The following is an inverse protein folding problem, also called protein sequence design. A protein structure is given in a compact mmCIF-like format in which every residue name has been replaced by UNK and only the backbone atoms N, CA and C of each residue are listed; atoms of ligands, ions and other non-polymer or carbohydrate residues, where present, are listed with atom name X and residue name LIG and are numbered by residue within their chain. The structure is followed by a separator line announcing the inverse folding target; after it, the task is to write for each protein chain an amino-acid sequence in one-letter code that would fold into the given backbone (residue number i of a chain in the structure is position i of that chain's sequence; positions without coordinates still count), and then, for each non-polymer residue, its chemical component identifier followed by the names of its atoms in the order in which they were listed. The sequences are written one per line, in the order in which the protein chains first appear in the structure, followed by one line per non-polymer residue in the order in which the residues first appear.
data_IF_095766004486
#
_entry.id   IF_095766004486
#
_cell.length_a   1.000
_cell.length_b   1.000
_cell.length_c   1.000
_cell.angle_alpha   90.00
_cell.angle_beta   90.00
_cell.angle_gamma   90.00
#
_symmetry.space_group_name_H-M   'P 1'
#
loop_
_entity.id
_entity.type
_entity.pdbx_description
1 polymer ?
2 non-polymer ?
3 non-polymer ?
4 non-polymer ?
5 water ?
#
# COMPACT_ATOMS: atom_id res chain seq x y z
N UNK A 12 -12.79 -6.31 24.83
CA UNK A 12 -11.42 -6.89 24.67
C UNK A 12 -10.84 -6.54 23.30
N UNK A 13 -11.56 -5.73 22.52
CA UNK A 13 -11.08 -5.34 21.19
C UNK A 13 -9.80 -4.53 21.32
N UNK A 14 -8.72 -5.05 20.77
CA UNK A 14 -7.42 -4.39 20.81
C UNK A 14 -7.55 -2.98 20.25
N UNK A 15 -6.76 -2.05 20.78
CA UNK A 15 -6.80 -0.66 20.33
C UNK A 15 -5.39 -0.21 19.97
N UNK A 16 -4.44 -1.10 20.14
CA UNK A 16 -3.05 -0.80 19.83
C UNK A 16 -2.25 -2.09 19.75
N UNK A 17 -0.99 -1.96 19.41
CA UNK A 17 -0.10 -3.09 19.29
C UNK A 17 1.02 -2.92 20.30
N UNK A 18 1.35 -3.98 21.04
CA UNK A 18 2.41 -3.89 22.03
C UNK A 18 3.74 -3.69 21.34
N UNK A 19 4.70 -3.09 22.05
CA UNK A 19 6.02 -2.86 21.51
C UNK A 19 6.63 -4.18 21.06
N UNK A 20 6.39 -5.24 21.82
CA UNK A 20 6.93 -6.54 21.45
C UNK A 20 6.30 -7.06 20.17
N UNK A 21 4.98 -6.95 20.03
CA UNK A 21 4.33 -7.42 18.82
C UNK A 21 4.83 -6.61 17.62
N UNK A 22 4.98 -5.31 17.81
CA UNK A 22 5.43 -4.45 16.73
C UNK A 22 6.83 -4.82 16.25
N UNK A 23 7.78 -4.84 17.16
CA UNK A 23 9.15 -5.18 16.82
C UNK A 23 9.32 -6.55 16.19
N UNK A 24 8.73 -7.58 16.79
CA UNK A 24 8.87 -8.93 16.23
C UNK A 24 8.32 -8.94 14.81
N UNK A 25 7.21 -8.22 14.60
CA UNK A 25 6.58 -8.15 13.29
C UNK A 25 7.46 -7.43 12.28
N UNK A 26 7.85 -6.21 12.61
CA UNK A 26 8.68 -5.41 11.73
C UNK A 26 10.14 -5.85 11.59
N UNK A 27 10.78 -6.24 12.69
CA UNK A 27 12.17 -6.66 12.58
C UNK A 27 12.30 -7.98 11.81
N UNK A 28 11.36 -8.90 12.00
CA UNK A 28 11.41 -10.17 11.27
C UNK A 28 11.20 -9.89 9.80
N UNK A 29 10.32 -8.94 9.50
CA UNK A 29 10.02 -8.58 8.12
C UNK A 29 11.22 -7.96 7.46
N UNK A 30 11.96 -7.14 8.20
CA UNK A 30 13.15 -6.51 7.65
C UNK A 30 14.20 -7.56 7.32
N UNK A 31 14.27 -8.60 8.15
CA UNK A 31 15.24 -9.67 7.92
C UNK A 31 14.84 -10.44 6.67
N UNK A 32 13.54 -10.68 6.53
CA UNK A 32 13.03 -11.37 5.37
C UNK A 32 13.39 -10.54 4.14
N UNK A 33 13.21 -9.23 4.23
CA UNK A 33 13.52 -8.36 3.12
C UNK A 33 14.98 -8.45 2.71
N UNK A 34 15.87 -8.44 3.70
CA UNK A 34 17.30 -8.54 3.42
C UNK A 34 17.64 -9.86 2.75
N UNK A 35 17.05 -10.95 3.23
CA UNK A 35 17.28 -12.25 2.64
C UNK A 35 16.90 -12.22 1.16
N UNK A 36 15.86 -11.48 0.83
CA UNK A 36 15.39 -11.38 -0.56
C UNK A 36 16.13 -10.27 -1.30
N UNK A 37 17.22 -9.83 -0.71
CA UNK A 37 18.09 -8.79 -1.28
C UNK A 37 17.49 -7.39 -1.45
N UNK A 38 16.55 -7.00 -0.60
CA UNK A 38 16.01 -5.65 -0.71
C UNK A 38 16.95 -4.81 0.17
N UNK A 39 17.41 -3.65 -0.31
CA UNK A 39 18.32 -2.79 0.45
C UNK A 39 17.69 -2.04 1.63
N UNK A 40 17.45 -2.76 2.71
CA UNK A 40 16.85 -2.17 3.90
C UNK A 40 17.90 -1.58 4.84
N UNK A 41 17.83 -0.28 5.06
CA UNK A 41 18.75 0.43 5.94
C UNK A 41 18.14 0.54 7.33
N UNK A 42 18.93 0.94 8.31
CA UNK A 42 18.44 1.07 9.68
C UNK A 42 17.28 2.04 9.81
N UNK A 43 17.41 3.19 9.17
CA UNK A 43 16.36 4.22 9.23
C UNK A 43 15.02 3.72 8.67
N UNK A 44 15.07 2.76 7.77
CA UNK A 44 13.84 2.23 7.17
C UNK A 44 13.07 1.35 8.16
N UNK A 45 13.78 0.76 9.11
CA UNK A 45 13.15 -0.09 10.11
C UNK A 45 12.74 0.81 11.26
N UNK A 46 11.56 1.40 11.14
CA UNK A 46 11.04 2.34 12.14
C UNK A 46 9.61 2.04 12.58
N UNK A 47 9.09 2.90 13.46
CA UNK A 47 7.74 2.74 13.99
C UNK A 47 6.64 3.14 13.00
N UNK A 48 7.01 3.45 11.77
CA UNK A 48 6.02 3.82 10.76
C UNK A 48 5.91 2.73 9.69
N UNK A 49 6.84 1.78 9.72
CA UNK A 49 6.85 0.70 8.74
C UNK A 49 5.67 -0.24 8.90
N UNK A 50 5.30 -0.55 10.13
CA UNK A 50 4.18 -1.45 10.37
C UNK A 50 2.89 -0.64 10.40
N UNK A 51 1.98 -0.94 9.48
CA UNK A 51 0.73 -0.21 9.35
C UNK A 51 -0.53 -1.01 9.67
N UNK A 52 -1.43 -0.41 10.44
CA UNK A 52 -2.70 -1.03 10.79
C UNK A 52 -3.74 0.00 10.31
N UNK A 53 -4.60 -0.40 9.38
CA UNK A 53 -5.59 0.51 8.81
C UNK A 53 -6.89 0.68 9.59
N UNK A 54 -6.81 1.38 10.71
CA UNK A 54 -8.01 1.61 11.50
C UNK A 54 -8.04 0.91 12.85
N UNK A 55 -8.67 1.57 13.81
CA UNK A 55 -8.80 1.07 15.18
C UNK A 55 -9.28 -0.36 15.30
N UNK A 56 -10.29 -0.74 14.52
CA UNK A 56 -10.81 -2.10 14.61
C UNK A 56 -9.91 -3.13 13.90
N UNK A 57 -8.80 -2.67 13.35
CA UNK A 57 -7.89 -3.58 12.65
C UNK A 57 -6.79 -4.10 13.57
N UNK A 58 -6.66 -3.47 14.73
CA UNK A 58 -5.65 -3.91 15.69
C UNK A 58 -5.98 -5.30 16.19
N UNK A 59 -7.23 -5.72 16.02
CA UNK A 59 -7.62 -7.06 16.45
C UNK A 59 -6.86 -8.11 15.67
N UNK A 60 -6.09 -7.68 14.68
CA UNK A 60 -5.30 -8.62 13.90
C UNK A 60 -4.29 -9.25 14.85
N UNK A 61 -3.93 -8.51 15.89
CA UNK A 61 -2.96 -8.98 16.86
C UNK A 61 -3.52 -9.75 18.05
N UNK A 62 -4.78 -10.17 17.95
CA UNK A 62 -5.38 -10.97 19.02
C UNK A 62 -4.84 -12.38 18.80
N UNK A 63 -4.86 -12.83 17.55
CA UNK A 63 -4.34 -14.15 17.22
C UNK A 63 -3.01 -14.07 16.47
N UNK A 64 -2.66 -12.87 16.04
CA UNK A 64 -1.39 -12.68 15.36
C UNK A 64 -1.35 -12.75 13.84
N UNK A 65 -0.22 -12.32 13.29
CA UNK A 65 0.00 -12.29 11.85
C UNK A 65 0.05 -13.63 11.13
N UNK A 66 0.04 -14.74 11.88
CA UNK A 66 0.03 -16.05 11.23
C UNK A 66 -1.30 -16.76 11.44
N UNK A 67 -2.29 -16.03 11.95
CA UNK A 67 -3.61 -16.62 12.17
C UNK A 67 -4.30 -16.88 10.83
N UNK A 68 -4.01 -16.06 9.83
CA UNK A 68 -4.61 -16.23 8.52
C UNK A 68 -5.91 -15.45 8.40
N UNK A 69 -6.31 -14.82 9.49
CA UNK A 69 -7.55 -14.04 9.54
C UNK A 69 -7.52 -12.79 8.67
N UNK A 70 -8.69 -12.40 8.13
CA UNK A 70 -8.80 -11.22 7.28
C UNK A 70 -8.79 -9.88 8.03
N UNK A 71 -7.66 -9.18 7.95
CA UNK A 71 -7.51 -7.87 8.57
C UNK A 71 -6.74 -6.99 7.60
N UNK A 72 -6.84 -5.68 7.79
CA UNK A 72 -6.16 -4.74 6.92
C UNK A 72 -4.97 -4.15 7.66
N UNK A 73 -3.79 -4.69 7.34
CA UNK A 73 -2.54 -4.29 7.96
C UNK A 73 -1.40 -4.80 7.08
N UNK A 74 -0.28 -4.08 7.09
CA UNK A 74 0.85 -4.47 6.27
C UNK A 74 2.09 -3.72 6.72
N UNK A 75 3.21 -4.10 6.12
CA UNK A 75 4.48 -3.47 6.41
C UNK A 75 5.03 -2.88 5.13
N UNK A 76 5.62 -1.69 5.23
CA UNK A 76 6.21 -1.07 4.06
C UNK A 76 7.56 -0.51 4.44
N UNK A 77 8.59 -0.89 3.71
CA UNK A 77 9.95 -0.40 3.94
C UNK A 77 10.25 0.41 2.69
N UNK A 78 10.25 1.73 2.84
CA UNK A 78 10.50 2.63 1.73
C UNK A 78 11.98 2.93 1.55
N UNK A 79 12.54 2.54 0.41
CA UNK A 79 13.95 2.77 0.13
C UNK A 79 14.18 4.04 -0.68
N UNK A 80 13.12 4.54 -1.29
CA UNK A 80 13.22 5.73 -2.10
C UNK A 80 11.87 6.42 -2.30
N UNK A 81 11.90 7.75 -2.22
CA UNK A 81 10.71 8.56 -2.46
C UNK A 81 11.32 9.88 -2.92
N UNK A 82 11.80 9.83 -4.16
CA UNK A 82 12.46 10.93 -4.81
C UNK A 82 11.49 11.82 -5.59
N UNK A 83 11.44 13.12 -5.25
CA UNK A 83 10.55 14.05 -5.93
C UNK A 83 10.84 14.15 -7.43
N UNK A 84 12.12 14.05 -7.79
CA UNK A 84 12.55 14.15 -9.19
C UNK A 84 12.19 15.54 -9.74
N UNK A 85 12.31 16.54 -8.87
CA UNK A 85 12.01 17.93 -9.22
C UNK A 85 13.21 18.63 -9.85
N UNK A 86 14.41 18.21 -9.46
CA UNK A 86 15.63 18.81 -9.99
C UNK A 86 15.79 18.62 -11.50
N UNK A 87 16.08 19.72 -12.20
CA UNK A 87 16.27 19.64 -13.63
C UNK A 87 15.01 19.83 -14.45
N UNK A 88 13.87 19.99 -13.77
CA UNK A 88 12.61 20.17 -14.47
C UNK A 88 12.39 21.61 -14.91
N UNK A 89 11.76 21.81 -16.08
CA UNK A 89 11.52 23.17 -16.53
C UNK A 89 10.46 23.73 -15.57
N UNK A 90 10.55 25.02 -15.25
CA UNK A 90 9.62 25.64 -14.32
C UNK A 90 8.14 25.40 -14.61
N UNK A 91 7.80 25.28 -15.90
CA UNK A 91 6.41 25.06 -16.26
C UNK A 91 5.82 23.77 -15.73
N UNK A 92 6.68 22.76 -15.56
CA UNK A 92 6.25 21.45 -15.06
C UNK A 92 5.94 21.46 -13.57
N UNK A 93 6.21 22.58 -12.91
CA UNK A 93 6.00 22.71 -11.47
C UNK A 93 4.64 22.23 -10.95
N UNK A 94 3.53 22.65 -11.59
CA UNK A 94 2.21 22.21 -11.12
C UNK A 94 1.85 20.75 -11.43
N UNK A 95 2.67 20.09 -12.24
CA UNK A 95 2.42 18.69 -12.62
C UNK A 95 3.50 17.73 -12.13
N UNK A 96 4.48 18.26 -11.40
CA UNK A 96 5.57 17.44 -10.89
C UNK A 96 5.07 16.38 -9.89
N UNK A 97 4.03 16.72 -9.16
CA UNK A 97 3.43 15.84 -8.16
C UNK A 97 2.94 14.51 -8.72
N UNK A 98 2.83 14.41 -10.05
CA UNK A 98 2.38 13.18 -10.68
C UNK A 98 3.58 12.30 -11.04
N UNK A 99 4.78 12.87 -10.91
CA UNK A 99 5.99 12.15 -11.22
C UNK A 99 6.73 11.73 -9.95
N UNK A 100 8.06 11.66 -10.03
CA UNK A 100 8.84 11.25 -8.88
C UNK A 100 9.04 9.74 -8.91
N UNK A 101 9.91 9.24 -8.04
CA UNK A 101 10.20 7.81 -7.98
C UNK A 101 10.13 7.27 -6.55
N UNK A 102 9.28 6.28 -6.34
CA UNK A 102 9.12 5.70 -5.02
C UNK A 102 9.32 4.17 -5.08
N UNK A 103 10.32 3.69 -4.35
CA UNK A 103 10.64 2.27 -4.33
C UNK A 103 10.44 1.79 -2.89
N UNK A 104 9.64 0.75 -2.71
CA UNK A 104 9.41 0.19 -1.39
C UNK A 104 9.16 -1.30 -1.46
N UNK A 105 9.32 -1.96 -0.32
CA UNK A 105 9.09 -3.38 -0.20
C UNK A 105 7.86 -3.49 0.69
N UNK A 106 6.88 -4.27 0.27
CA UNK A 106 5.66 -4.42 1.06
C UNK A 106 5.51 -5.87 1.49
N UNK A 107 5.20 -6.06 2.76
CA UNK A 107 5.03 -7.39 3.29
C UNK A 107 3.64 -7.56 3.89
N UNK A 108 2.90 -8.50 3.32
CA UNK A 108 1.55 -8.80 3.74
C UNK A 108 1.46 -10.26 4.16
N UNK A 109 1.02 -10.48 5.39
CA UNK A 109 0.90 -11.82 5.91
C UNK A 109 -0.37 -12.50 5.41
N UNK A 110 -0.42 -13.83 5.50
CA UNK A 110 -1.57 -14.62 5.04
C UNK A 110 -2.93 -14.09 5.50
N UNK A 111 -3.81 -13.89 4.53
CA UNK A 111 -5.15 -13.39 4.83
C UNK A 111 -5.28 -11.89 4.99
N UNK A 112 -4.17 -11.21 5.28
CA UNK A 112 -4.20 -9.76 5.47
C UNK A 112 -4.26 -8.97 4.16
N UNK A 113 -4.75 -7.73 4.24
CA UNK A 113 -4.92 -6.88 3.05
C UNK A 113 -4.31 -5.49 3.12
N UNK A 114 -4.07 -4.92 1.94
CA UNK A 114 -3.69 -3.53 1.80
C UNK A 114 -5.11 -3.15 1.33
N UNK A 115 -5.87 -2.41 2.17
CA UNK A 115 -7.25 -2.01 1.86
C UNK A 115 -7.57 -1.18 0.62
N UNK A 116 -8.83 -1.29 0.14
CA UNK A 116 -9.30 -0.56 -1.03
C UNK A 116 -8.99 0.94 -0.94
N UNK A 117 -8.38 1.47 -1.99
CA UNK A 117 -8.06 2.89 -2.04
C UNK A 117 -7.62 3.23 -3.45
N UNK A 118 -7.45 4.52 -3.71
CA UNK A 118 -6.99 4.95 -5.01
C UNK A 118 -6.17 6.21 -4.81
N UNK A 119 -5.33 6.52 -5.79
CA UNK A 119 -4.49 7.70 -5.73
C UNK A 119 -4.84 8.66 -6.87
N UNK A 120 -4.87 9.96 -6.57
CA UNK A 120 -5.17 10.92 -7.61
C UNK A 120 -3.95 11.14 -8.50
N UNK A 121 -2.77 11.05 -7.90
CA UNK A 121 -1.52 11.28 -8.63
C UNK A 121 -0.58 10.08 -8.81
N UNK A 122 -0.52 9.19 -7.82
CA UNK A 122 0.39 8.06 -7.91
C UNK A 122 0.00 6.83 -8.72
N UNK A 123 0.87 6.49 -9.65
CA UNK A 123 0.72 5.31 -10.50
C UNK A 123 1.73 4.29 -9.93
N UNK A 124 1.27 3.05 -9.71
CA UNK A 124 2.12 2.00 -9.15
C UNK A 124 2.39 0.86 -10.12
N UNK A 125 3.38 0.04 -9.77
CA UNK A 125 3.75 -1.14 -10.55
C UNK A 125 4.15 -2.17 -9.49
N UNK A 126 3.78 -3.43 -9.71
CA UNK A 126 4.10 -4.48 -8.74
C UNK A 126 5.00 -5.57 -9.27
N UNK A 127 5.87 -6.05 -8.39
CA UNK A 127 6.80 -7.12 -8.70
C UNK A 127 6.75 -8.04 -7.48
N UNK A 128 6.21 -9.25 -7.63
CA UNK A 128 6.14 -10.16 -6.49
C UNK A 128 7.51 -10.80 -6.30
N UNK A 129 8.02 -10.75 -5.08
CA UNK A 129 9.33 -11.32 -4.77
C UNK A 129 9.17 -12.68 -4.11
N UNK A 130 8.19 -12.79 -3.23
CA UNK A 130 7.92 -14.04 -2.52
C UNK A 130 6.42 -14.18 -2.29
N UNK A 131 5.92 -15.41 -2.39
CA UNK A 131 4.50 -15.62 -2.19
C UNK A 131 3.72 -15.27 -3.44
N UNK A 132 2.43 -15.01 -3.28
CA UNK A 132 1.59 -14.66 -4.42
C UNK A 132 0.72 -13.49 -4.01
N UNK A 133 0.43 -12.62 -4.98
CA UNK A 133 -0.34 -11.44 -4.70
C UNK A 133 -1.68 -11.45 -5.41
N UNK A 134 -2.75 -11.33 -4.64
CA UNK A 134 -4.09 -11.29 -5.20
C UNK A 134 -4.52 -9.84 -5.18
N UNK A 135 -4.64 -9.27 -6.37
CA UNK A 135 -5.03 -7.87 -6.54
C UNK A 135 -6.49 -7.76 -6.95
N UNK A 136 -7.18 -6.84 -6.31
CA UNK A 136 -8.58 -6.58 -6.59
C UNK A 136 -8.57 -5.12 -7.03
N UNK A 137 -9.23 -4.82 -8.15
CA UNK A 137 -9.23 -3.45 -8.62
C UNK A 137 -10.38 -3.12 -9.56
N UNK A 138 -10.55 -1.82 -9.79
CA UNK A 138 -11.57 -1.30 -10.68
C UNK A 138 -10.87 -0.98 -12.00
N UNK A 139 -11.29 -1.62 -13.09
CA UNK A 139 -10.68 -1.40 -14.41
C UNK A 139 -10.92 0.01 -14.99
N UNK A 140 -11.85 0.74 -14.40
CA UNK A 140 -12.12 2.11 -14.85
C UNK A 140 -11.62 3.08 -13.79
N UNK A 141 -11.06 4.21 -14.23
CA UNK A 141 -10.57 5.20 -13.27
C UNK A 141 -11.72 5.95 -12.63
N UNK A 142 -11.43 6.68 -11.56
CA UNK A 142 -12.44 7.48 -10.89
C UNK A 142 -12.51 8.79 -11.66
N UNK A 143 -13.70 9.21 -12.06
CA UNK A 143 -13.86 10.45 -12.81
C UNK A 143 -13.61 11.67 -11.91
N UNK A 144 -12.73 12.55 -12.35
CA UNK A 144 -12.42 13.76 -11.59
C UNK A 144 -13.18 14.94 -12.19
N UNK A 145 -14.24 15.35 -11.50
CA UNK A 145 -15.10 16.44 -11.95
C UNK A 145 -14.38 17.70 -12.44
N UNK A 146 -14.79 18.17 -13.62
CA UNK A 146 -14.24 19.38 -14.19
C UNK A 146 -12.81 19.34 -14.72
N UNK A 147 -12.32 18.17 -15.08
CA UNK A 147 -10.96 18.07 -15.61
C UNK A 147 -10.77 16.93 -16.61
N UNK A 148 -10.18 17.26 -17.75
CA UNK A 148 -9.94 16.30 -18.81
C UNK A 148 -8.66 15.53 -18.46
N UNK A 149 -8.68 14.22 -18.69
CA UNK A 149 -7.52 13.39 -18.37
C UNK A 149 -6.98 12.68 -19.60
N UNK A 150 -5.66 12.51 -19.64
CA UNK A 150 -5.01 11.84 -20.76
C UNK A 150 -5.27 10.34 -20.63
N UNK A 151 -5.11 9.62 -21.74
CA UNK A 151 -5.33 8.18 -21.77
C UNK A 151 -4.37 7.54 -22.77
N UNK A 152 -3.90 6.34 -22.46
CA UNK A 152 -2.99 5.64 -23.35
C UNK A 152 -3.21 4.12 -23.35
N UNK A 153 -3.00 3.49 -22.20
CA UNK A 153 -3.16 2.04 -22.13
C UNK A 153 -4.33 1.61 -21.28
N UNK A 154 -4.76 2.48 -20.36
CA UNK A 154 -5.86 2.11 -19.49
C UNK A 154 -5.49 0.88 -18.70
N UNK A 155 -6.45 0.28 -18.02
CA UNK A 155 -6.20 -0.93 -17.22
C UNK A 155 -6.89 -2.13 -17.84
N UNK A 156 -6.24 -3.31 -17.79
CA UNK A 156 -6.84 -4.52 -18.35
C UNK A 156 -8.04 -4.95 -17.51
N UNK A 157 -9.02 -5.57 -18.15
CA UNK A 157 -10.22 -6.03 -17.45
C UNK A 157 -9.95 -7.10 -16.40
N UNK A 158 -8.95 -7.94 -16.64
CA UNK A 158 -8.65 -8.97 -15.67
C UNK A 158 -9.69 -10.06 -15.60
N UNK A 159 -9.76 -10.75 -14.47
CA UNK A 159 -10.72 -11.82 -14.29
C UNK A 159 -11.64 -11.56 -13.10
N UNK A 160 -12.72 -12.35 -12.99
CA UNK A 160 -13.61 -12.15 -11.86
C UNK A 160 -12.90 -12.69 -10.63
N UNK A 161 -13.42 -12.36 -9.46
CA UNK A 161 -12.84 -12.83 -8.22
C UNK A 161 -13.00 -14.33 -8.11
N UNK A 162 -12.03 -15.01 -7.49
CA UNK A 162 -12.20 -16.45 -7.34
C UNK A 162 -13.20 -16.54 -6.19
N UNK A 163 -13.76 -17.71 -5.93
CA UNK A 163 -14.71 -17.82 -4.83
C UNK A 163 -14.06 -17.99 -3.46
N UNK A 164 -14.80 -17.63 -2.43
CA UNK A 164 -14.31 -17.78 -1.06
C UNK A 164 -13.28 -16.80 -0.54
N UNK A 165 -13.33 -15.56 -0.98
CA UNK A 165 -12.37 -14.57 -0.50
C UNK A 165 -12.91 -13.95 0.78
N UNK A 166 -12.27 -14.25 1.90
CA UNK A 166 -12.69 -13.71 3.20
C UNK A 166 -12.22 -12.27 3.34
N UNK A 167 -13.17 -11.36 3.53
CA UNK A 167 -12.87 -9.95 3.68
C UNK A 167 -12.95 -9.55 5.15
N UNK A 168 -12.28 -8.47 5.54
CA UNK A 168 -12.31 -8.03 6.94
C UNK A 168 -13.74 -7.71 7.39
N UNK A 169 -14.06 -8.08 8.63
CA UNK A 169 -15.39 -7.82 9.18
C UNK A 169 -15.62 -6.31 9.26
N UNK A 170 -16.72 -5.86 8.68
CA UNK A 170 -17.04 -4.45 8.72
C UNK A 170 -16.34 -3.64 7.64
N UNK A 171 -15.66 -4.32 6.73
CA UNK A 171 -14.94 -3.66 5.63
C UNK A 171 -15.36 -4.26 4.30
N UNK A 172 -16.21 -5.28 4.34
CA UNK A 172 -16.65 -5.96 3.13
C UNK A 172 -17.07 -5.06 1.98
N UNK A 173 -18.03 -4.17 2.24
CA UNK A 173 -18.54 -3.28 1.20
C UNK A 173 -17.50 -2.38 0.56
N UNK A 174 -16.38 -2.14 1.24
CA UNK A 174 -15.35 -1.27 0.66
C UNK A 174 -14.73 -1.91 -0.58
N UNK A 175 -14.93 -3.21 -0.73
CA UNK A 175 -14.37 -3.95 -1.87
C UNK A 175 -15.32 -4.11 -3.07
N UNK A 176 -16.59 -3.77 -2.87
CA UNK A 176 -17.62 -3.88 -3.89
C UNK A 176 -17.24 -3.50 -5.31
N UNK A 177 -16.68 -2.31 -5.47
CA UNK A 177 -16.30 -1.82 -6.80
C UNK A 177 -15.01 -2.38 -7.39
N UNK A 178 -14.24 -3.10 -6.59
CA UNK A 178 -12.98 -3.69 -7.07
C UNK A 178 -13.27 -5.08 -7.61
N UNK A 179 -14.06 -5.12 -8.68
CA UNK A 179 -14.50 -6.35 -9.31
C UNK A 179 -13.47 -7.10 -10.15
N UNK A 180 -12.47 -6.40 -10.67
CA UNK A 180 -11.44 -7.06 -11.46
C UNK A 180 -10.43 -7.72 -10.53
N UNK A 181 -9.90 -8.86 -10.95
CA UNK A 181 -8.97 -9.62 -10.13
C UNK A 181 -7.84 -10.22 -10.94
N UNK A 182 -6.68 -10.33 -10.30
CA UNK A 182 -5.52 -10.93 -10.94
C UNK A 182 -4.61 -11.47 -9.85
N UNK A 183 -4.00 -12.62 -10.10
CA UNK A 183 -3.10 -13.22 -9.13
C UNK A 183 -1.69 -13.13 -9.73
N UNK A 184 -0.82 -12.40 -9.05
CA UNK A 184 0.55 -12.19 -9.52
C UNK A 184 1.54 -13.08 -8.77
N UNK A 185 2.57 -13.54 -9.48
CA UNK A 185 3.60 -14.40 -8.92
C UNK A 185 4.99 -13.90 -9.27
N UNK A 186 5.99 -14.44 -8.58
CA UNK A 186 7.36 -14.06 -8.85
C UNK A 186 7.68 -14.43 -10.28
N UNK A 187 8.36 -13.54 -11.00
CA UNK A 187 8.71 -13.83 -12.37
C UNK A 187 7.72 -13.31 -13.41
N UNK A 188 6.55 -12.86 -12.96
CA UNK A 188 5.56 -12.33 -13.90
C UNK A 188 5.96 -10.97 -14.43
N UNK A 189 5.32 -10.55 -15.53
CA UNK A 189 5.64 -9.23 -16.08
C UNK A 189 5.27 -8.21 -14.99
N UNK A 190 5.94 -7.07 -14.96
CA UNK A 190 5.62 -6.03 -13.99
C UNK A 190 4.15 -5.66 -14.19
N UNK A 191 3.43 -5.40 -13.11
CA UNK A 191 2.02 -5.06 -13.18
C UNK A 191 1.76 -3.60 -12.84
N UNK A 192 1.17 -2.87 -13.78
CA UNK A 192 0.89 -1.45 -13.59
C UNK A 192 -0.51 -1.12 -13.07
N UNK A 193 -0.56 -0.33 -12.00
CA UNK A 193 -1.82 0.11 -11.43
C UNK A 193 -1.84 1.62 -11.65
N UNK A 194 -2.54 2.05 -12.70
CA UNK A 194 -2.59 3.48 -13.01
C UNK A 194 -3.25 4.28 -11.90
N UNK A 195 -2.84 5.53 -11.79
CA UNK A 195 -3.41 6.44 -10.81
C UNK A 195 -4.91 6.54 -11.09
N UNK A 196 -5.67 6.91 -10.06
CA UNK A 196 -7.12 7.08 -10.12
C UNK A 196 -7.89 5.77 -10.20
N UNK A 197 -7.20 4.66 -10.02
CA UNK A 197 -7.86 3.35 -10.05
C UNK A 197 -7.94 2.76 -8.65
N UNK A 198 -9.13 2.31 -8.28
CA UNK A 198 -9.32 1.69 -6.99
C UNK A 198 -8.58 0.36 -6.99
N UNK A 199 -7.88 0.08 -5.90
CA UNK A 199 -7.15 -1.18 -5.80
C UNK A 199 -6.92 -1.60 -4.37
N UNK A 200 -6.71 -2.90 -4.21
CA UNK A 200 -6.46 -3.53 -2.93
C UNK A 200 -5.79 -4.85 -3.25
N UNK A 201 -5.13 -5.45 -2.27
CA UNK A 201 -4.49 -6.73 -2.50
C UNK A 201 -4.25 -7.46 -1.20
N UNK A 202 -4.15 -8.78 -1.27
CA UNK A 202 -3.92 -9.59 -0.09
C UNK A 202 -2.99 -10.75 -0.43
N UNK A 203 -2.52 -11.38 0.64
CA UNK A 203 -1.70 -12.57 0.55
C UNK A 203 -2.72 -13.69 0.80
N UNK A 204 -2.72 -14.73 -0.04
CA UNK A 204 -3.68 -15.82 0.17
C UNK A 204 -3.53 -16.32 1.61
N UNK A 205 -4.66 -16.66 2.27
CA UNK A 205 -4.66 -17.15 3.66
C UNK A 205 -3.93 -18.47 3.89
N UNK A 206 -3.80 -19.27 2.84
CA UNK A 206 -3.15 -20.56 2.95
C UNK A 206 -1.67 -20.52 2.61
N UNK A 207 -1.14 -19.31 2.41
CA UNK A 207 0.26 -19.16 2.06
C UNK A 207 1.19 -19.55 3.21
N UNK A 208 2.24 -20.26 2.86
CA UNK A 208 3.23 -20.70 3.85
C UNK A 208 4.24 -19.58 4.09
N UNK A 209 4.18 -18.53 3.27
CA UNK A 209 5.10 -17.41 3.43
C UNK A 209 4.37 -16.09 3.30
N UNK A 210 4.94 -15.02 3.87
CA UNK A 210 4.28 -13.72 3.75
C UNK A 210 4.41 -13.28 2.29
N UNK A 211 3.47 -12.46 1.83
CA UNK A 211 3.57 -11.95 0.48
C UNK A 211 4.60 -10.82 0.56
N UNK A 212 5.59 -10.85 -0.32
CA UNK A 212 6.60 -9.80 -0.34
C UNK A 212 6.56 -9.23 -1.75
N UNK A 213 6.29 -7.92 -1.84
CA UNK A 213 6.19 -7.27 -3.14
C UNK A 213 7.02 -6.01 -3.23
N UNK A 214 7.69 -5.83 -4.35
CA UNK A 214 8.48 -4.65 -4.57
C UNK A 214 7.61 -3.67 -5.38
N UNK A 215 7.38 -2.48 -4.83
CA UNK A 215 6.58 -1.49 -5.55
C UNK A 215 7.45 -0.38 -6.09
N UNK A 216 7.28 -0.07 -7.37
CA UNK A 216 8.00 1.00 -8.03
C UNK A 216 6.90 1.92 -8.53
N UNK A 217 6.80 3.11 -7.95
CA UNK A 217 5.75 4.03 -8.35
C UNK A 217 6.26 5.45 -8.45
N UNK A 218 5.34 6.37 -8.72
CA UNK A 218 5.69 7.78 -8.79
C UNK A 218 5.70 8.24 -7.34
N UNK A 219 6.12 9.48 -7.09
CA UNK A 219 6.22 10.01 -5.74
C UNK A 219 5.05 9.71 -4.81
N UNK A 220 5.36 9.38 -3.56
CA UNK A 220 4.33 9.08 -2.57
C UNK A 220 4.09 10.29 -1.65
N UNK A 221 2.96 10.96 -1.84
CA UNK A 221 2.59 12.12 -1.02
C UNK A 221 1.86 11.61 0.21
N UNK A 222 2.57 11.53 1.33
CA UNK A 222 1.97 11.05 2.57
C UNK A 222 2.55 11.72 3.81
N UNK A 223 1.81 12.67 4.41
CA UNK A 223 2.29 13.37 5.62
C UNK A 223 2.21 12.42 6.82
N UNK A 224 2.84 11.26 6.69
CA UNK A 224 2.83 10.24 7.75
C UNK A 224 3.61 10.63 9.00
N UNK A 225 3.92 9.62 9.81
CA UNK A 225 4.65 9.81 11.07
C UNK A 225 6.16 9.89 10.81
N UNK A 226 6.64 9.06 9.89
CA UNK A 226 8.07 9.04 9.56
C UNK A 226 8.39 10.08 8.49
N UNK A 227 7.37 10.80 8.04
CA UNK A 227 7.55 11.83 7.02
C UNK A 227 6.83 13.12 7.40
N UNK A 228 6.97 13.52 8.67
CA UNK A 228 6.35 14.74 9.16
C UNK A 228 7.39 15.73 9.69
N UNK A 229 7.96 16.52 8.78
CA UNK A 229 8.96 17.48 9.18
C UNK A 229 10.02 17.76 8.13
N UNK A 230 9.91 17.10 6.98
CA UNK A 230 10.87 17.26 5.89
C UNK A 230 10.64 18.57 5.13
N UNK A 231 11.39 18.77 4.05
CA UNK A 231 11.26 19.97 3.23
C UNK A 231 10.44 19.65 1.98
N UNK A 232 9.62 20.61 1.55
CA UNK A 232 8.79 20.43 0.37
C UNK A 232 9.49 20.94 -0.88
N UNK A 233 9.68 20.07 -1.88
CA UNK A 233 10.35 20.45 -3.14
C UNK A 233 9.58 21.52 -3.90
N UNK A 234 8.26 21.48 -3.77
CA UNK A 234 7.38 22.45 -4.42
C UNK A 234 6.35 22.86 -3.37
N UNK A 235 6.06 24.17 -3.28
CA UNK A 235 5.08 24.72 -2.33
C UNK A 235 3.84 23.87 -2.11
N UNK A 236 3.05 23.69 -3.18
CA UNK A 236 1.81 22.92 -3.10
C UNK A 236 1.96 21.54 -2.44
N UNK A 237 3.08 20.87 -2.71
CA UNK A 237 3.32 19.54 -2.14
C UNK A 237 3.16 19.50 -0.62
N UNK A 238 3.36 20.64 0.03
CA UNK A 238 3.25 20.72 1.49
C UNK A 238 1.86 20.32 2.00
N UNK A 239 1.84 19.30 2.86
CA UNK A 239 0.58 18.82 3.42
C UNK A 239 -0.27 18.04 2.45
N UNK A 240 0.10 18.07 1.17
CA UNK A 240 -0.64 17.37 0.13
C UNK A 240 -0.84 15.89 0.45
N UNK A 241 -2.08 15.43 0.33
CA UNK A 241 -2.39 14.02 0.59
C UNK A 241 -2.80 13.37 -0.73
N UNK A 242 -2.39 12.12 -0.92
CA UNK A 242 -2.68 11.40 -2.15
C UNK A 242 -3.22 9.99 -1.90
N UNK A 243 -3.80 9.78 -0.73
CA UNK A 243 -4.38 8.48 -0.39
C UNK A 243 -5.86 8.67 -0.15
N UNK A 244 -6.68 7.88 -0.84
CA UNK A 244 -8.12 7.97 -0.69
C UNK A 244 -8.65 6.57 -0.45
N UNK A 245 -8.77 6.19 0.82
CA UNK A 245 -9.28 4.86 1.17
C UNK A 245 -10.79 4.86 1.10
N UNK A 246 -11.35 3.76 0.60
CA UNK A 246 -12.80 3.62 0.48
C UNK A 246 -13.44 3.66 1.87
N UNK A 247 -12.80 2.99 2.83
CA UNK A 247 -13.31 2.96 4.20
C UNK A 247 -12.66 4.09 4.99
N UNK A 248 -13.48 4.92 5.62
CA UNK A 248 -12.95 6.06 6.38
C UNK A 248 -12.06 5.64 7.54
N UNK A 249 -12.35 4.47 8.11
CA UNK A 249 -11.56 3.96 9.23
C UNK A 249 -10.12 3.74 8.81
N UNK A 250 -9.92 3.43 7.53
CA UNK A 250 -8.58 3.17 7.00
C UNK A 250 -7.71 4.41 6.82
N UNK A 251 -8.30 5.51 6.36
CA UNK A 251 -7.55 6.75 6.13
C UNK A 251 -6.85 7.29 7.38
N UNK A 252 -7.53 7.22 8.51
CA UNK A 252 -6.99 7.72 9.76
C UNK A 252 -5.79 6.92 10.28
N UNK A 253 -6.04 5.68 10.70
CA UNK A 253 -4.98 4.85 11.22
C UNK A 253 -3.79 4.63 10.30
N UNK A 254 -3.93 5.03 9.04
CA UNK A 254 -2.86 4.86 8.07
C UNK A 254 -1.61 5.66 8.44
N UNK A 255 -1.81 6.93 8.80
CA UNK A 255 -0.70 7.81 9.14
C UNK A 255 -0.06 7.62 10.52
N UNK A 256 -0.51 6.63 11.28
CA UNK A 256 0.06 6.38 12.60
C UNK A 256 -0.35 5.07 13.23
N UNK A 257 0.62 4.36 13.81
CA UNK A 257 0.37 3.08 14.46
C UNK A 257 0.47 3.24 15.97
N UNK A 258 -0.57 2.81 16.68
CA UNK A 258 -0.60 2.91 18.13
C UNK A 258 0.19 1.77 18.75
N UNK A 259 1.39 2.08 19.24
CA UNK A 259 2.24 1.09 19.86
C UNK A 259 2.29 1.35 21.37
N UNK A 260 1.72 0.42 22.13
CA UNK A 260 1.69 0.53 23.58
C UNK A 260 2.91 -0.12 24.22
#
# INVERSE_FOLDING_TARGET
MRGSHHHHHHGSARTSITRREYDEWVREAAALGKALRYPITEKMVNDSAGIVFGADQYDAFKNGMWSGEPYEAMIIFESLNEPAVDGLPTGAAPYAEYSGLCDKLMIVHPGKFCPPHHHGRKTESYEVVLGEMEVFYSPTPSAESGVELLNFSGMPVGSPWPEGVALPKGRESSYEKLTSYVRLRAGDPKFVMHRKHLHAFRCPPDSDVPLVVREVSTYSHEPTEAAAGNHAPIPSWLGMHDNDFVSDAANTGRLQTAIS
#
